data_IF_558925072548
#
_entry.id   IF_558925072548
#
_cell.length_a   1.000
_cell.length_b   1.000
_cell.length_c   1.000
_cell.angle_alpha   90.00
_cell.angle_beta   90.00
_cell.angle_gamma   90.00
#
_symmetry.space_group_name_H-M   'P 1'
#
loop_
_entity.id
_entity.type
_entity.pdbx_description
1 polymer ?
#
# COMPACT_ATOMS: atom_id res chain seq x y z
N UNK A 1 -2.27 -50.45 21.98
CA UNK A 1 -2.42 -49.44 23.04
C UNK A 1 -1.75 -48.18 22.38
N UNK A 2 -1.82 -46.64 23.09
CA UNK A 2 -0.58 -45.68 22.43
C UNK A 2 0.29 -45.50 21.28
N UNK A 3 -0.22 -44.95 20.11
CA UNK A 3 -0.29 -43.61 19.85
C UNK A 3 1.12 -42.43 20.75
N UNK A 4 1.55 -41.62 19.34
CA UNK A 4 2.44 -40.71 19.92
C UNK A 4 3.32 -40.79 19.36
N UNK A 5 4.66 -39.97 19.01
CA UNK A 5 4.33 -38.53 18.33
C UNK A 5 5.14 -38.25 17.25
N UNK A 6 4.70 -37.74 16.24
CA UNK A 6 6.04 -37.66 15.15
C UNK A 6 6.46 -35.88 16.05
N UNK A 7 7.62 -35.70 15.87
CA UNK A 7 8.05 -33.96 16.03
C UNK A 7 8.17 -33.26 14.79
N UNK A 8 6.77 -32.36 14.86
CA UNK A 8 6.16 -31.23 14.10
C UNK A 8 7.68 -30.79 14.30
N UNK A 9 8.44 -30.53 13.08
CA UNK A 9 9.72 -29.00 13.63
C UNK A 9 9.08 -28.02 12.48
N UNK A 10 8.43 -27.27 13.91
CA UNK A 10 7.75 -25.89 13.67
C UNK A 10 7.97 -24.58 14.54
N UNK A 11 9.07 -24.42 15.15
CA UNK A 11 8.38 -23.03 15.98
C UNK A 11 9.89 -22.47 16.10
N UNK A 12 10.56 -21.96 15.06
CA UNK A 12 11.10 -20.57 15.27
C UNK A 12 10.41 -19.79 14.03
N UNK A 13 9.99 -18.69 15.04
CA UNK A 13 8.83 -18.01 14.15
C UNK A 13 9.96 -16.54 13.12
N UNK A 14 11.67 -16.46 14.00
CA UNK A 14 12.24 -15.39 13.09
C UNK A 14 12.92 -15.59 11.48
N UNK A 15 12.65 -16.51 11.01
CA UNK A 15 12.86 -17.47 9.49
C UNK A 15 12.56 -16.45 8.49
N UNK A 16 11.72 -15.71 8.62
CA UNK A 16 11.30 -15.27 7.25
C UNK A 16 11.99 -14.19 6.23
N UNK A 17 13.29 -13.81 6.97
CA UNK A 17 13.75 -12.57 6.69
C UNK A 17 15.47 -13.19 5.91
N UNK A 18 16.05 -14.56 6.06
CA UNK A 18 17.54 -14.82 5.78
C UNK A 18 16.97 -15.85 4.23
N UNK A 19 16.35 -15.38 3.13
CA UNK A 19 16.45 -15.93 1.92
C UNK A 19 17.98 -15.11 1.11
N UNK A 20 19.06 -14.92 1.58
CA UNK A 20 20.18 -14.69 1.08
C UNK A 20 20.02 -15.23 -0.76
N UNK A 21 19.93 -14.72 -1.78
CA UNK A 21 20.18 -14.79 -3.05
C UNK A 21 21.42 -15.50 -3.33
N UNK A 22 20.97 -16.98 -3.84
CA UNK A 22 21.80 -17.87 -4.35
C UNK A 22 22.76 -17.74 -4.82
N UNK A 23 24.15 -17.51 -4.56
CA UNK A 23 25.13 -17.17 -5.55
C UNK A 23 25.62 -18.30 -6.54
N UNK A 24 25.56 -18.45 -7.83
CA UNK A 24 25.87 -19.51 -8.84
C UNK A 24 27.69 -19.90 -8.67
N UNK A 25 27.49 -21.54 -7.48
CA UNK A 25 28.50 -22.09 -7.59
C UNK A 25 29.73 -21.98 -8.73
N UNK A 26 30.55 -20.88 -8.99
CA UNK A 26 31.78 -21.50 -10.11
C UNK A 26 32.45 -21.97 -9.46
N UNK A 27 32.41 -23.26 -10.03
CA UNK A 27 33.56 -24.22 -9.66
C UNK A 27 34.77 -24.64 -11.02
N UNK A 28 35.74 -23.76 -10.62
CA UNK A 28 37.01 -24.49 -11.54
C UNK A 28 38.29 -24.47 -10.76
N UNK A 29 38.87 -24.92 -10.96
CA UNK A 29 40.01 -26.29 -10.82
C UNK A 29 41.07 -25.39 -10.48
N UNK A 30 41.93 -25.91 -9.26
CA UNK A 30 43.16 -25.99 -8.82
C UNK A 30 44.27 -25.74 -10.04
N UNK A 31 44.90 -24.95 -10.07
CA UNK A 31 46.20 -25.81 -11.17
C UNK A 31 47.65 -24.70 -10.20
N UNK A 32 48.57 -25.34 -10.10
CA UNK A 32 49.43 -24.13 -9.29
C UNK A 32 51.02 -23.79 -10.14
N UNK A 33 51.01 -22.61 -10.00
CA UNK A 33 52.08 -21.51 -11.00
C UNK A 33 52.42 -20.30 -10.15
N UNK A 34 53.93 -19.97 -9.63
CA UNK A 34 54.58 -19.03 -9.59
C UNK A 34 54.28 -17.62 -9.64
N UNK A 35 55.31 -17.20 -8.81
CA UNK A 35 55.98 -15.80 -8.88
C UNK A 35 55.42 -14.69 -9.00
N UNK A 36 56.41 -13.67 -7.94
CA UNK A 36 57.08 -12.51 -8.72
C UNK A 36 55.46 -11.37 -7.56
N UNK A 37 56.08 -11.15 -6.26
CA UNK A 37 55.85 -9.74 -5.56
C UNK A 37 56.82 -9.04 -5.97
N UNK A 38 56.60 -7.48 -6.55
CA UNK A 38 57.58 -6.53 -6.85
C UNK A 38 57.20 -5.21 -5.87
N UNK A 39 57.88 -5.00 -5.03
CA UNK A 39 57.88 -4.09 -4.20
C UNK A 39 58.93 -2.64 -5.15
N UNK A 40 57.91 -1.56 -5.02
CA UNK A 40 58.82 -0.54 -5.55
C UNK A 40 57.69 1.12 -4.69
N UNK A 41 58.47 1.26 -4.23
CA UNK A 41 57.85 2.62 -3.24
C UNK A 41 57.85 4.27 -4.02
N UNK A 42 56.88 4.91 -3.41
CA UNK A 42 56.01 6.05 -3.07
C UNK A 42 56.81 7.05 -4.20
N UNK A 43 55.68 7.79 -4.56
CA UNK A 43 55.81 9.48 -4.97
C UNK A 43 54.36 9.90 -4.62
N UNK A 44 54.10 11.00 -3.44
CA UNK A 44 52.95 11.51 -3.27
C UNK A 44 52.96 12.55 -4.07
N UNK A 45 51.19 13.25 -4.45
CA UNK A 45 51.16 14.18 -4.57
C UNK A 45 50.14 15.40 -3.29
N UNK A 46 50.22 16.41 -3.71
CA UNK A 46 49.64 17.18 -2.84
C UNK A 46 48.47 17.47 -2.43
N UNK A 47 47.56 18.02 -1.49
CA UNK A 47 46.27 17.62 -1.33
C UNK A 47 45.46 18.77 -2.43
N UNK A 48 44.59 17.92 -3.08
CA UNK A 48 43.19 18.82 -3.98
C UNK A 48 42.08 18.73 -3.12
N UNK A 49 41.64 19.81 -2.90
CA UNK A 49 40.30 20.03 -2.52
C UNK A 49 39.22 19.37 -2.36
N UNK A 50 38.84 18.53 -1.30
CA UNK A 50 37.55 17.24 -0.99
C UNK A 50 36.36 17.71 -1.87
N UNK A 51 35.78 16.62 -2.73
CA UNK A 51 34.44 17.48 -2.94
C UNK A 51 33.60 16.58 -1.74
N UNK A 52 33.03 17.38 -1.08
CA UNK A 52 31.76 16.95 0.07
C UNK A 52 31.67 15.69 -0.27
N UNK A 53 31.42 14.35 0.69
CA UNK A 53 31.35 13.37 0.86
C UNK A 53 29.52 13.23 0.63
N UNK A 54 28.93 12.91 -0.31
CA UNK A 54 27.63 12.36 -0.65
C UNK A 54 27.23 11.56 0.90
N UNK A 55 26.00 11.49 1.17
CA UNK A 55 26.20 10.94 2.73
C UNK A 55 25.98 9.72 2.46
N UNK A 56 26.39 8.43 2.86
CA UNK A 56 26.24 7.23 2.64
C UNK A 56 24.75 6.92 2.27
N UNK A 57 24.21 6.00 1.42
CA UNK A 57 23.01 5.54 1.63
C UNK A 57 23.37 4.42 2.57
N UNK A 58 22.82 4.72 3.87
CA UNK A 58 22.06 3.61 4.47
C UNK A 58 22.29 3.95 6.32
N UNK A 59 21.01 4.77 6.32
CA UNK A 59 20.13 5.19 7.42
C UNK A 59 18.91 5.32 7.45
N UNK A 60 18.01 5.31 6.51
CA UNK A 60 17.27 6.21 6.61
C UNK A 60 16.25 5.86 7.36
N UNK A 61 15.72 6.92 8.11
CA UNK A 61 14.36 6.62 8.90
C UNK A 61 13.33 5.72 8.29
N UNK A 62 12.48 5.05 8.45
CA UNK A 62 11.49 4.56 7.48
C UNK A 62 10.65 5.17 7.26
N UNK A 63 10.73 6.47 6.75
CA UNK A 63 9.73 7.52 5.90
C UNK A 63 10.60 8.35 4.96
N UNK A 64 9.56 9.05 4.07
CA UNK A 64 10.04 9.93 3.24
C UNK A 64 10.36 11.10 4.13
N UNK A 65 11.78 11.39 3.58
CA UNK A 65 12.28 12.55 3.97
C UNK A 65 11.94 13.77 3.50
N UNK A 66 11.22 13.73 2.57
CA UNK A 66 10.51 14.94 1.39
C UNK A 66 9.29 14.96 0.81
N UNK A 67 8.45 14.08 1.50
CA UNK A 67 7.00 14.08 1.17
C UNK A 67 6.28 13.77 2.39
N UNK A 68 5.56 15.01 2.95
CA UNK A 68 4.26 14.61 3.86
C UNK A 68 3.00 13.82 3.27
N UNK A 69 2.82 12.81 3.77
CA UNK A 69 1.30 13.05 3.29
C UNK A 69 0.46 12.29 4.19
N UNK A 70 -1.33 13.29 4.29
CA UNK A 70 -2.43 12.89 5.26
C UNK A 70 -3.33 12.14 4.21
N UNK A 71 -3.81 10.83 5.33
CA UNK A 71 -4.90 10.22 4.77
C UNK A 71 -6.22 10.06 5.25
N UNK A 72 -6.98 10.27 4.42
CA UNK A 72 -8.50 9.66 5.10
C UNK A 72 -8.66 8.88 5.78
N UNK A 73 -9.71 8.47 6.25
CA UNK A 73 -10.19 7.14 7.27
C UNK A 73 -10.16 5.95 6.37
N UNK A 74 -10.19 6.19 4.83
CA UNK A 74 -10.07 5.24 3.61
C UNK A 74 -8.80 4.84 3.37
N UNK A 75 -8.06 5.45 4.12
CA UNK A 75 -6.09 5.53 4.17
C UNK A 75 -5.74 5.87 2.45
N UNK A 76 -6.85 6.65 1.77
CA UNK A 76 -6.75 7.59 0.74
C UNK A 76 -5.99 8.70 0.69
N UNK A 77 -4.94 9.27 0.20
CA UNK A 77 -4.65 10.65 0.20
C UNK A 77 -5.58 11.73 0.03
N UNK A 78 -5.58 12.75 1.69
CA UNK A 78 -6.18 14.15 1.60
C UNK A 78 -5.58 15.19 0.78
N UNK A 79 -4.53 14.93 0.99
CA UNK A 79 -3.15 16.11 1.51
C UNK A 79 -1.92 15.80 1.16
N UNK A 80 -0.87 16.23 0.06
CA UNK A 80 0.30 15.26 0.07
C UNK A 80 1.27 16.73 -0.11
N UNK A 81 2.17 17.20 0.57
CA UNK A 81 2.84 17.93 0.90
C UNK A 81 4.44 17.51 0.38
N UNK A 82 5.15 18.02 -0.69
CA UNK A 82 6.09 17.90 -1.26
C UNK A 82 7.50 18.93 -0.97
N UNK A 83 8.46 18.46 -0.06
CA UNK A 83 9.58 19.56 0.25
C UNK A 83 10.40 19.97 -1.15
N UNK A 84 10.37 21.58 -1.20
CA UNK A 84 10.73 22.29 -1.89
C UNK A 84 12.10 21.82 -2.12
N UNK A 85 12.41 21.31 -1.95
CA UNK A 85 14.11 20.31 -2.07
C UNK A 85 13.56 18.94 -2.54
N UNK A 86 12.71 19.13 -2.98
CA UNK A 86 12.05 17.60 -3.56
C UNK A 86 12.88 17.34 -4.98
N UNK A 87 12.94 18.42 -5.70
CA UNK A 87 13.55 17.64 -7.31
C UNK A 87 15.37 17.96 -7.08
N UNK A 88 15.71 18.21 -6.15
CA UNK A 88 17.24 18.64 -5.87
C UNK A 88 17.86 17.12 -5.71
N UNK A 89 16.99 16.23 -4.66
CA UNK A 89 17.13 15.16 -4.10
C UNK A 89 16.64 13.75 -4.65
N UNK A 90 15.78 13.41 -5.32
CA UNK A 90 14.59 12.78 -5.53
C UNK A 90 14.97 12.78 -7.13
N UNK A 91 15.45 11.70 -7.42
CA UNK A 91 15.44 11.42 -8.61
C UNK A 91 14.08 10.99 -9.61
N UNK A 92 13.82 11.56 -10.78
CA UNK A 92 11.96 11.75 -11.14
C UNK A 92 11.65 10.12 -11.21
N UNK A 93 12.71 9.11 -11.50
CA UNK A 93 12.72 7.90 -11.54
C UNK A 93 11.83 7.08 -10.42
N UNK A 94 12.73 7.59 -9.04
CA UNK A 94 12.12 7.15 -7.96
C UNK A 94 11.04 8.04 -7.08
N UNK A 95 10.47 9.21 -8.16
CA UNK A 95 9.56 9.71 -7.62
C UNK A 95 8.21 9.27 -6.74
N UNK A 96 7.98 7.69 -7.94
CA UNK A 96 6.65 6.60 -7.14
C UNK A 96 6.84 6.05 -6.08
N UNK A 97 8.26 5.77 -6.00
CA UNK A 97 9.39 4.96 -4.49
C UNK A 97 8.77 5.68 -3.52
N UNK A 98 9.47 6.53 -3.54
CA UNK A 98 9.60 8.12 -2.41
C UNK A 98 8.24 8.45 -1.99
N UNK A 99 6.79 9.08 -2.76
CA UNK A 99 5.71 8.60 -2.61
C UNK A 99 4.99 7.47 -1.92
N UNK A 100 5.48 6.67 -2.56
CA UNK A 100 5.01 5.38 -1.53
C UNK A 100 5.81 4.73 -0.01
N UNK A 101 7.18 5.49 0.39
CA UNK A 101 7.41 5.47 1.26
C UNK A 101 6.78 6.53 2.02
N UNK A 102 6.69 7.83 1.89
CA UNK A 102 5.87 8.92 2.42
C UNK A 102 4.27 7.65 2.85
N UNK A 103 3.78 7.38 1.90
CA UNK A 103 2.77 7.00 2.25
C UNK A 103 2.28 6.09 3.37
N UNK A 104 3.41 5.13 3.46
CA UNK A 104 3.68 3.62 4.47
C UNK A 104 4.00 4.53 5.18
N UNK A 105 4.91 5.80 5.96
CA UNK A 105 4.94 6.47 6.62
C UNK A 105 3.48 6.99 7.45
N UNK A 106 2.35 7.57 6.77
CA UNK A 106 1.38 7.83 7.16
C UNK A 106 0.72 6.64 7.65
N UNK A 107 0.13 5.89 6.64
CA UNK A 107 0.02 4.74 7.78
C UNK A 107 0.66 4.19 8.97
N UNK A 108 1.96 4.00 9.02
CA UNK A 108 2.93 3.57 10.62
C UNK A 108 2.05 5.03 11.63
N UNK A 109 2.23 6.08 11.07
CA UNK A 109 2.14 6.91 12.32
C UNK A 109 0.68 6.73 12.65
N UNK A 110 -0.83 6.72 11.66
CA UNK A 110 -1.74 6.33 12.16
C UNK A 110 -2.41 5.29 12.89
N UNK A 111 -1.45 4.03 12.60
CA UNK A 111 -1.36 3.03 13.59
C UNK A 111 -0.85 3.16 15.07
N UNK A 112 0.24 4.20 14.87
CA UNK A 112 1.10 4.41 15.76
C UNK A 112 -0.04 5.48 16.79
N UNK A 113 -0.63 6.20 16.49
CA UNK A 113 -1.36 6.93 17.05
C UNK A 113 -2.92 6.25 17.64
N UNK A 114 -3.07 4.93 16.84
CA UNK A 114 -4.21 4.44 17.59
C UNK A 114 -3.83 3.22 18.53
N UNK A 115 -2.65 3.13 18.46
CA UNK A 115 -2.02 1.88 19.18
C UNK A 115 -1.50 2.82 21.06
N UNK A 116 -1.29 4.36 20.83
CA UNK A 116 -1.34 5.02 21.53
C UNK A 116 -2.32 5.04 22.51
N UNK A 117 -3.83 5.09 21.77
CA UNK A 117 -5.10 5.18 22.83
C UNK A 117 -6.03 3.60 23.01
N UNK A 118 -5.22 2.39 22.49
CA UNK A 118 -5.67 1.39 22.47
C UNK A 118 -4.58 0.54 23.31
N UNK A 119 -5.21 -0.88 23.64
CA UNK A 119 -4.27 -1.34 24.64
C UNK A 119 -4.16 -2.87 23.27
N UNK A 120 -4.49 -2.59 21.83
CA UNK A 120 -4.34 -4.00 20.95
C UNK A 120 -3.62 -2.95 20.17
N UNK A 121 -2.86 -4.09 19.57
CA UNK A 121 -2.16 -3.31 18.37
C UNK A 121 -3.62 -3.60 16.65
N UNK A 122 -3.76 -2.37 16.26
CA UNK A 122 -4.80 -2.49 15.24
C UNK A 122 -4.24 -2.83 13.90
N UNK A 123 -5.03 -3.75 12.95
CA UNK A 123 -4.58 -4.14 11.40
C UNK A 123 -5.11 -2.90 10.98
N UNK A 124 -4.68 -3.19 9.62
CA UNK A 124 -4.91 -2.06 8.57
C UNK A 124 -6.30 -2.04 8.11
N UNK A 125 -7.14 -3.35 8.45
CA UNK A 125 -8.26 -3.11 8.24
C UNK A 125 -9.46 -2.59 9.55
N UNK A 126 -8.66 -2.32 10.60
CA UNK A 126 -9.57 -1.89 11.85
C UNK A 126 -9.56 -0.43 12.00
N UNK A 127 -8.26 0.11 10.59
CA UNK A 127 -8.30 1.57 10.83
C UNK A 127 -8.62 2.17 9.28
N UNK A 128 -8.90 1.22 8.35
CA UNK A 128 -9.49 1.42 7.09
C UNK A 128 -11.36 1.26 7.26
N UNK A 129 -11.56 2.48 6.98
CA UNK A 129 -13.17 2.38 6.47
C UNK A 129 -13.56 1.88 5.47
N UNK A 130 -12.67 1.71 4.44
CA UNK A 130 -12.97 0.91 3.07
C UNK A 130 -12.47 -0.79 3.64
N UNK A 131 -11.87 -1.34 4.30
CA UNK A 131 -12.08 -3.02 4.72
C UNK A 131 -13.45 -3.49 4.80
N UNK A 132 -12.70 -4.91 4.69
CA UNK A 132 -14.35 -5.80 4.10
C UNK A 132 -15.05 -5.60 5.84
N UNK A 133 -16.38 -4.98 5.81
CA UNK A 133 -16.62 -4.18 6.98
C UNK A 133 -17.16 -5.55 7.53
N UNK A 134 -17.33 -5.70 9.44
CA UNK A 134 -17.79 -6.24 10.22
C UNK A 134 -18.99 -7.69 9.16
N UNK A 135 -19.42 -8.61 9.67
CA UNK A 135 -20.35 -9.55 8.99
C UNK A 135 -21.56 -8.21 9.90
N UNK A 136 -21.69 -8.05 11.29
CA UNK A 136 -23.31 -7.74 11.29
C UNK A 136 -23.54 -5.96 10.65
N UNK A 137 -22.13 -5.53 10.00
CA UNK A 137 -22.40 -4.03 8.71
C UNK A 137 -22.89 -4.55 7.89
N UNK A 138 -22.70 -5.99 7.28
CA UNK A 138 -22.17 -6.38 5.69
C UNK A 138 -24.19 -6.57 5.88
N UNK A 139 -24.44 -7.57 7.04
CA UNK A 139 -26.20 -7.48 6.72
C UNK A 139 -27.23 -5.95 6.72
N UNK A 140 -26.43 -5.18 7.45
CA UNK A 140 -27.16 -4.18 7.33
C UNK A 140 -26.98 -3.14 6.14
N UNK A 141 -26.17 -3.27 5.11
CA UNK A 141 -25.43 -2.73 4.34
C UNK A 141 -26.74 -3.08 2.91
N UNK A 142 -26.55 -4.57 3.31
CA UNK A 142 -27.45 -5.49 2.45
C UNK A 142 -29.00 -4.83 2.19
N UNK A 143 -29.05 -4.96 3.87
CA UNK A 143 -30.86 -4.69 4.04
C UNK A 143 -31.28 -3.81 3.40
N UNK A 144 -30.33 -2.65 3.25
CA UNK A 144 -30.50 -0.85 2.71
C UNK A 144 -30.57 -1.48 1.41
N UNK A 145 -30.47 -1.99 0.89
CA UNK A 145 -30.78 -2.32 -0.66
C UNK A 145 -32.10 -2.42 -1.27
N UNK A 146 -32.29 -1.38 -2.99
CA UNK A 146 -34.00 -1.04 -3.08
C UNK A 146 -34.08 -1.95 -4.03
N UNK A 147 -33.08 -3.00 -4.88
CA UNK A 147 -33.16 -3.68 -6.36
C UNK A 147 -32.57 -5.01 -5.93
N UNK A 148 -32.57 -5.98 -6.43
CA UNK A 148 -31.97 -7.06 -6.50
C UNK A 148 -30.40 -6.93 -7.33
N UNK A 149 -30.43 -5.49 -8.43
CA UNK A 149 -29.41 -5.55 -9.18
C UNK A 149 -28.30 -4.97 -8.25
N UNK A 150 -29.09 -3.96 -7.46
CA UNK A 150 -28.18 -3.17 -6.51
C UNK A 150 -27.40 -4.33 -4.90
N UNK A 151 -28.20 -5.01 -5.20
CA UNK A 151 -27.89 -6.27 -4.27
C UNK A 151 -27.29 -6.82 -4.28
N UNK A 152 -27.00 -7.51 -5.52
CA UNK A 152 -25.70 -8.14 -6.76
C UNK A 152 -24.91 -7.43 -6.40
N UNK A 153 -24.95 -6.26 -6.91
CA UNK A 153 -23.71 -5.38 -7.12
C UNK A 153 -22.81 -5.00 -5.86
N UNK A 154 -24.11 -4.58 -4.75
CA UNK A 154 -23.37 -4.63 -3.47
C UNK A 154 -22.87 -5.97 -2.75
N UNK A 155 -23.13 -7.15 -2.73
CA UNK A 155 -22.41 -8.74 -2.55
C UNK A 155 -21.73 -9.06 -2.92
N UNK A 156 -21.43 -8.71 -4.26
CA UNK A 156 -19.99 -8.43 -5.44
C UNK A 156 -19.30 -7.62 -5.01
N UNK A 157 -19.37 -6.60 -4.35
CA UNK A 157 -18.47 -5.29 -3.80
C UNK A 157 -18.14 -5.56 -2.31
N UNK A 158 -18.87 -6.19 -1.76
CA UNK A 158 -18.65 -6.88 -0.95
C UNK A 158 -17.60 -8.33 -0.47
N UNK A 159 -17.58 -9.41 -0.78
CA UNK A 159 -16.89 -10.44 -1.46
C UNK A 159 -15.78 -10.04 -2.40
N UNK A 160 -15.71 -9.41 -3.34
CA UNK A 160 -15.16 -9.22 -4.48
C UNK A 160 -13.35 -8.82 -4.34
N UNK A 161 -12.42 -9.51 -4.13
CA UNK A 161 -11.20 -9.14 -4.43
C UNK A 161 -11.19 -7.95 -5.39
N UNK A 162 -11.54 -6.53 -5.16
CA UNK A 162 -11.66 -5.40 -6.28
C UNK A 162 -10.22 -4.96 -5.93
N UNK A 163 -9.74 -4.83 -6.98
CA UNK A 163 -8.41 -4.14 -7.37
C UNK A 163 -9.06 -2.65 -8.71
N UNK A 164 -8.60 -1.85 -8.09
CA UNK A 164 -8.62 -0.37 -8.69
C UNK A 164 -7.45 0.85 -9.07
N UNK A 165 -7.96 0.78 -10.29
CA UNK A 165 -6.66 1.80 -11.11
C UNK A 165 -7.26 2.63 -11.66
N UNK A 166 -6.19 3.86 -10.79
CA UNK A 166 -6.93 5.86 -11.48
C UNK A 166 -5.65 5.76 -12.13
N UNK A 167 -6.20 7.21 -13.37
CA UNK A 167 -4.86 7.45 -13.68
C UNK A 167 -5.44 8.86 -13.93
N UNK A 168 -4.07 9.92 -14.14
CA UNK A 168 -4.12 10.99 -14.01
C UNK A 168 -4.45 11.79 -14.92
N UNK A 169 -4.91 13.06 -15.03
CA UNK A 169 -5.65 14.08 -16.17
C UNK A 169 -4.41 14.30 -17.10
N UNK A 170 -3.38 14.46 -16.50
CA UNK A 170 -2.02 14.72 -17.18
C UNK A 170 -1.83 13.68 -18.43
N UNK A 171 -1.91 13.49 -19.47
CA UNK A 171 -1.26 12.85 -20.37
C UNK A 171 0.13 13.20 -20.98
N UNK A 172 0.98 12.22 -21.58
CA UNK A 172 2.44 12.68 -22.05
C UNK A 172 2.13 11.63 -23.01
N UNK A 173 2.43 11.79 -24.21
CA UNK A 173 2.25 10.57 -25.43
C UNK A 173 1.41 9.67 -25.41
N UNK A 174 0.30 9.99 -24.94
CA UNK A 174 -1.09 9.64 -25.51
C UNK A 174 -1.50 8.11 -24.13
N UNK A 175 -0.48 8.45 -22.80
CA UNK A 175 -0.39 7.53 -21.45
C UNK A 175 -0.35 8.39 -20.41
N UNK A 176 -0.93 8.11 -19.47
CA UNK A 176 -1.19 9.00 -18.48
C UNK A 176 0.27 9.01 -17.26
N UNK A 177 0.10 10.43 -16.89
CA UNK A 177 1.43 10.76 -15.78
C UNK A 177 1.88 9.79 -14.71
N UNK A 178 0.58 9.83 -14.45
CA UNK A 178 0.63 9.58 -12.91
C UNK A 178 -0.36 7.85 -12.94
N UNK A 179 0.17 7.07 -12.57
CA UNK A 179 -0.92 5.56 -12.31
C UNK A 179 -0.97 5.07 -10.84
N UNK A 180 -2.15 5.35 -9.95
CA UNK A 180 -2.49 4.44 -9.20
C UNK A 180 -2.80 3.16 -8.73
N UNK A 181 -2.39 2.35 -8.46
CA UNK A 181 -3.50 1.22 -8.12
C UNK A 181 -3.59 0.69 -6.33
N UNK A 182 -4.70 0.35 -5.81
CA UNK A 182 -5.22 -0.10 -5.29
C UNK A 182 -6.21 -0.88 -4.52
N UNK A 183 -6.22 -1.56 -3.29
CA UNK A 183 -7.23 -2.25 -3.23
C UNK A 183 -8.26 -1.53 -2.29
N UNK A 184 -9.28 -2.31 -1.69
CA UNK A 184 -10.08 -1.87 -0.87
C UNK A 184 -9.88 -1.25 0.39
N UNK A 185 -8.63 -1.78 0.96
CA UNK A 185 -7.96 -1.32 2.32
C UNK A 185 -6.79 -0.24 1.86
N UNK A 186 -5.74 -0.44 1.23
CA UNK A 186 -4.64 0.65 0.97
C UNK A 186 -4.53 1.11 -0.11
N UNK A 187 -3.36 1.89 -0.78
CA UNK A 187 -3.08 2.19 -1.88
C UNK A 187 -1.68 0.58 -1.93
N UNK A 188 -1.46 0.06 -2.98
CA UNK A 188 -0.93 -0.58 -3.77
C UNK A 188 0.58 -0.12 -4.43
N UNK A 189 0.14 0.73 -5.12
CA UNK A 189 1.34 1.12 -5.91
C UNK A 189 0.79 2.52 -6.29
N UNK A 190 2.05 3.94 -6.68
CA UNK A 190 1.81 4.65 -7.22
C UNK A 190 2.89 4.63 -8.17
N UNK A 191 2.50 4.86 -9.47
CA UNK A 191 3.49 5.12 -10.20
C UNK A 191 3.79 6.96 -10.91
N UNK A 192 4.80 7.44 -10.85
CA UNK A 192 4.55 8.55 -12.05
C UNK A 192 5.89 8.69 -13.07
N UNK A 193 5.30 8.80 -14.18
CA UNK A 193 6.20 8.66 -15.27
C UNK A 193 7.06 10.19 -15.15
N UNK A 194 8.70 9.38 -15.44
CA UNK A 194 9.87 9.76 -15.26
C UNK A 194 9.93 11.42 -16.20
N UNK A 195 9.59 11.14 -17.50
CA UNK A 195 9.38 12.06 -18.37
C UNK A 195 8.38 13.73 -18.26
N UNK A 196 7.48 13.06 -17.53
CA UNK A 196 6.46 14.35 -16.93
C UNK A 196 6.75 14.81 -15.34
N UNK A 197 7.62 14.10 -14.50
CA UNK A 197 8.36 14.75 -13.16
C UNK A 197 9.55 14.93 -13.50
N UNK A 198 10.25 15.10 -14.74
CA UNK A 198 11.38 16.15 -14.81
C UNK A 198 11.21 17.61 -15.44
N UNK A 199 9.43 17.82 -15.83
CA UNK A 199 9.06 19.21 -16.68
C UNK A 199 8.17 19.87 -15.19
N UNK A 200 7.62 19.32 -14.50
CA UNK A 200 6.65 19.36 -13.89
C UNK A 200 6.80 20.39 -12.49
N UNK A 201 6.08 20.99 -11.86
CA UNK A 201 6.53 21.53 -10.42
C UNK A 201 6.53 20.64 -9.46
N UNK A 202 6.65 20.05 -8.15
CA UNK A 202 6.35 19.18 -7.84
C UNK A 202 4.88 19.43 -6.96
N UNK A 203 4.46 20.25 -7.14
CA UNK A 203 2.99 20.86 -6.52
C UNK A 203 1.65 20.09 -7.37
N UNK A 204 2.30 19.91 -9.01
CA UNK A 204 1.21 19.40 -10.10
C UNK A 204 1.40 18.01 -9.56
N UNK A 205 2.01 17.58 -9.11
CA UNK A 205 2.87 15.83 -8.78
C UNK A 205 1.46 15.96 -7.85
N UNK A 206 1.39 16.38 -6.58
CA UNK A 206 0.82 16.22 -5.93
C UNK A 206 -0.69 16.42 -5.58
N UNK A 207 -1.24 17.01 -7.00
CA UNK A 207 -2.63 17.69 -7.05
C UNK A 207 -2.71 16.25 -8.10
N UNK A 208 -2.04 15.72 -8.63
CA UNK A 208 -2.52 14.35 -9.46
C UNK A 208 -2.72 13.43 -9.11
N UNK A 209 -1.81 13.25 -7.76
CA UNK A 209 -1.93 12.04 -6.96
C UNK A 209 -3.51 12.26 -6.15
N UNK A 210 -3.74 13.27 -5.83
CA UNK A 210 -5.11 13.41 -4.99
C UNK A 210 -6.04 13.90 -6.07
N UNK A 211 -6.09 13.78 -7.37
CA UNK A 211 -7.33 13.59 -8.03
C UNK A 211 -6.99 11.91 -8.50
N UNK A 212 -6.20 11.31 -8.26
CA UNK A 212 -6.23 10.10 -8.70
C UNK A 212 -6.98 9.14 -7.15
N UNK A 213 -6.48 9.75 -6.17
CA UNK A 213 -7.21 9.22 -4.92
C UNK A 213 -8.91 9.27 -4.97
N UNK A 214 -8.96 10.73 -5.61
CA UNK A 214 -10.78 11.08 -5.53
C UNK A 214 -11.14 9.64 -6.34
N UNK A 215 -10.55 9.49 -7.38
CA UNK A 215 -11.10 8.15 -8.58
C UNK A 215 -10.90 7.64 -8.21
N UNK A 216 -10.58 6.98 -6.95
CA UNK A 216 -9.79 5.51 -6.24
C UNK A 216 -11.21 5.68 -4.96
N UNK A 217 -11.51 6.44 -4.68
CA UNK A 217 -12.81 6.69 -3.41
C UNK A 217 -14.36 6.58 -3.99
N UNK A 218 -14.18 7.28 -5.46
CA UNK A 218 -15.40 7.11 -6.04
C UNK A 218 -15.55 5.67 -6.42
N UNK A 219 -15.15 4.94 -6.85
CA UNK A 219 -14.70 3.41 -7.50
C UNK A 219 -15.13 2.68 -5.99
N UNK A 220 -14.42 2.51 -5.03
CA UNK A 220 -14.62 2.02 -3.69
C UNK A 220 -15.90 2.03 -3.12
N UNK A 221 -16.45 0.85 -2.76
CA UNK A 221 -17.85 0.68 -2.52
C UNK A 221 -18.27 1.49 -0.97
N UNK A 222 -19.65 2.66 -0.72
CA UNK A 222 -19.18 2.77 0.69
C UNK A 222 -20.13 2.33 1.38
N UNK A 223 -19.73 1.39 2.30
CA UNK A 223 -20.77 0.98 3.13
C UNK A 223 -20.66 1.26 4.13
N UNK A 224 -21.45 2.63 4.43
CA UNK A 224 -22.26 3.06 5.02
C UNK A 224 -23.67 2.88 5.56
N UNK A 225 -23.79 2.34 6.85
CA UNK A 225 -25.08 2.08 7.18
C UNK A 225 -25.72 3.32 7.71
N UNK A 226 -27.24 3.10 7.18
CA UNK A 226 -27.34 4.79 7.04
C UNK A 226 -28.72 5.04 8.03
N UNK A 227 -29.77 3.87 8.35
CA UNK A 227 -30.76 3.19 9.61
C UNK A 227 -30.43 2.52 10.51
N UNK A 228 -31.12 3.04 11.79
CA UNK A 228 -30.63 2.80 13.00
C UNK A 228 -31.05 1.04 13.09
N UNK A 229 -29.91 -0.06 13.47
CA UNK A 229 -30.46 -1.38 13.44
C UNK A 229 -29.59 -2.00 15.10
N UNK A 230 -29.72 -0.69 15.73
CA UNK A 230 -28.98 -1.00 17.11
C UNK A 230 -30.00 -1.78 17.82
N UNK A 231 -31.41 -1.87 17.76
CA UNK A 231 -32.65 -2.99 18.74
C UNK A 231 -32.25 -3.90 17.89
N UNK A 232 -32.07 -4.69 16.40
CA UNK A 232 -31.61 -6.13 16.15
C UNK A 232 -30.55 -7.04 16.47
N UNK A 233 -30.83 -7.92 17.00
CA UNK A 233 -29.76 -9.05 16.81
C UNK A 233 -29.25 -9.82 15.59
N UNK A 234 -28.16 -10.22 15.47
CA UNK A 234 -27.41 -10.70 14.11
C UNK A 234 -28.25 -11.70 14.03
N UNK A 235 -28.92 -12.61 14.60
CA UNK A 235 -30.23 -13.42 13.97
C UNK A 235 -31.49 -12.51 13.88
N UNK A 236 -31.38 -11.70 13.74
CA UNK A 236 -32.25 -10.73 13.51
C UNK A 236 -32.53 -10.33 12.08
N UNK A 237 -30.84 -9.71 12.36
CA UNK A 237 -30.77 -9.21 10.84
C UNK A 237 -30.73 -10.21 9.95
N UNK A 238 -29.98 -11.08 9.91
CA UNK A 238 -29.66 -12.83 9.36
C UNK A 238 -31.33 -12.83 8.37
N UNK A 239 -32.26 -13.06 9.46
CA UNK A 239 -33.49 -13.39 9.10
C UNK A 239 -34.21 -12.34 8.23
N UNK A 240 -34.53 -11.13 8.57
CA UNK A 240 -34.81 -10.13 7.72
C UNK A 240 -34.09 -10.42 6.52
N UNK A 241 -32.71 -9.91 6.25
CA UNK A 241 -32.09 -10.45 5.17
C UNK A 241 -32.69 -11.35 3.63
N UNK A 242 -32.56 -12.84 4.78
CA UNK A 242 -33.16 -13.78 3.77
C UNK A 242 -34.33 -13.66 2.93
N UNK A 243 -35.54 -12.76 3.60
CA UNK A 243 -36.74 -12.40 3.76
C UNK A 243 -36.73 -11.34 2.80
N UNK A 244 -35.85 -10.08 2.58
CA UNK A 244 -35.38 -9.14 2.04
C UNK A 244 -35.20 -9.43 0.58
N UNK A 245 -33.56 -10.46 0.69
CA UNK A 245 -33.34 -10.90 -0.75
C UNK A 245 -34.31 -11.53 -1.50
N UNK A 246 -35.45 -12.71 -0.66
CA UNK A 246 -36.41 -13.37 -1.57
C UNK A 246 -37.05 -12.13 -2.04
N UNK A 247 -37.95 -10.99 -1.08
CA UNK A 247 -38.59 -9.81 -1.84
C UNK A 247 -38.56 -9.27 -2.91
N UNK A 248 -36.73 -8.62 -3.38
CA UNK A 248 -36.45 -8.23 -4.37
C UNK A 248 -36.39 -9.03 -5.81
N UNK A 249 -35.54 -10.27 -5.49
CA UNK A 249 -35.91 -11.48 -6.65
C UNK A 249 -37.56 -11.42 -7.16
N UNK A 250 -38.35 -11.80 -5.83
CA UNK A 250 -39.40 -11.76 -6.95
C UNK A 250 -40.45 -10.71 -7.35
N UNK A 251 -39.74 -9.25 -6.86
CA UNK A 251 -40.37 -7.75 -7.36
C UNK A 251 -39.21 -7.84 -9.19
N UNK A 252 -38.55 -8.59 -8.56
CA UNK A 252 -37.82 -8.32 -10.22
C UNK A 252 -38.38 -9.30 -11.28
N UNK A 253 -39.40 -10.42 -11.13
CA UNK A 253 -39.78 -11.37 -12.14
C UNK A 253 -41.19 -10.80 -12.38
N UNK A 254 -41.53 -10.07 -11.38
CA UNK A 254 -43.29 -9.26 -11.85
C UNK A 254 -43.23 -8.19 -12.49
#
# INVERSE_FOLDING_TARGET
MAVQGFYNHYDDPDEFWDEEPLQPLDRSPRDPGSAAISLTPVAAPTPASNPTPKPPRDAMSPGSSFVTMHLDNGLLPVRVELSRQWSRYVEPQDSGLELMRAYQNAIAQRIAERCATSRTIPTLQSISDGAVPPRRTMLMVLLETDSWEQYQATTSALVGRAEYRAHSNAMIYGEPAVVITADRVRLASITVRQDWAQRVMPEDVADEILWCAEQIRSLRPNLRVSKDYSRYSDEDLEFNLARHSQRLFEDRII
#
